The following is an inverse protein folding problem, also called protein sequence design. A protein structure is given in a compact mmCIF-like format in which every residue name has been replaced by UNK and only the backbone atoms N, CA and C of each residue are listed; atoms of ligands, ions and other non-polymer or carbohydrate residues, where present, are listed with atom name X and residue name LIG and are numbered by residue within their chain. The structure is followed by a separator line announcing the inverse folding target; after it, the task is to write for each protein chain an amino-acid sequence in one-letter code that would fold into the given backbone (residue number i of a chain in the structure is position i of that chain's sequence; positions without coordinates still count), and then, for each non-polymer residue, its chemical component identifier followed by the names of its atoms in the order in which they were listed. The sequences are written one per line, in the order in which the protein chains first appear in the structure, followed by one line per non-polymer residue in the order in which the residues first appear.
data_IF_404201178235
#
_entry.id   IF_404201178235
#
_cell.length_a   1.000
_cell.length_b   1.000
_cell.length_c   1.000
_cell.angle_alpha   90.00
_cell.angle_beta   90.00
_cell.angle_gamma   90.00
#
_symmetry.space_group_name_H-M   'P 1'
#
loop_
_entity.id
_entity.type
_entity.pdbx_description
1 polymer ?
#
# COMPACT_ATOMS: atom_id res chain seq x y z
N UNK A 1 -71.72 -17.64 28.55
CA UNK A 1 -72.89 -17.51 28.04
C UNK A 1 -73.04 -16.21 27.53
N UNK A 2 -72.71 -15.59 26.27
CA UNK A 2 -73.55 -16.14 25.10
C UNK A 2 -72.52 -15.05 23.62
N UNK A 3 -71.80 -16.00 23.22
CA UNK A 3 -72.21 -15.72 21.58
C UNK A 3 -72.91 -14.01 20.86
N UNK A 4 -72.49 -13.47 19.62
CA UNK A 4 -71.68 -14.68 18.67
C UNK A 4 -71.45 -13.65 17.42
N UNK A 5 -70.95 -13.89 16.04
CA UNK A 5 -70.69 -13.60 14.95
C UNK A 5 -70.80 -12.26 14.20
N UNK A 6 -69.80 -11.94 12.93
CA UNK A 6 -69.71 -12.50 12.00
C UNK A 6 -69.66 -11.34 11.05
N UNK A 7 -68.70 -11.23 9.93
CA UNK A 7 -68.81 -12.62 9.19
C UNK A 7 -67.77 -11.82 8.06
N UNK A 8 -66.83 -12.77 6.87
CA UNK A 8 -66.25 -12.84 5.83
C UNK A 8 -66.33 -11.97 4.52
N UNK A 9 -65.31 -11.66 3.55
CA UNK A 9 -65.99 -11.15 2.45
C UNK A 9 -64.97 -11.16 1.80
N UNK A 10 -65.04 -12.39 0.69
CA UNK A 10 -64.04 -12.48 -0.27
C UNK A 10 -64.33 -11.69 -1.49
N UNK A 11 -62.82 -10.80 -2.33
CA UNK A 11 -63.32 -10.82 -4.11
C UNK A 11 -61.84 -10.69 -4.33
N UNK A 12 -61.40 -11.84 -5.02
CA UNK A 12 -61.29 -12.01 -6.50
C UNK A 12 -60.48 -11.27 -7.49
N UNK A 13 -59.11 -11.64 -8.18
CA UNK A 13 -58.54 -11.74 -9.08
C UNK A 13 -58.96 -10.59 -9.88
N UNK A 14 -57.77 -9.85 -10.36
CA UNK A 14 -57.37 -9.09 -11.38
C UNK A 14 -56.30 -9.75 -12.43
N UNK A 15 -56.30 -10.38 -13.18
CA UNK A 15 -55.45 -10.47 -14.33
C UNK A 15 -55.82 -9.05 -15.26
N UNK A 16 -53.85 -8.84 -15.63
CA UNK A 16 -53.89 -8.62 -16.89
C UNK A 16 -52.20 -7.92 -17.16
N UNK A 17 -51.91 -7.74 -17.84
CA UNK A 17 -52.10 -8.84 -19.51
C UNK A 17 -50.05 -9.06 -20.13
N UNK A 18 -50.15 -9.70 -20.74
CA UNK A 18 -48.90 -10.12 -22.22
C UNK A 18 -47.98 -9.13 -22.29
N UNK A 19 -47.17 -9.01 -22.43
CA UNK A 19 -45.71 -8.06 -22.66
C UNK A 19 -45.00 -8.57 -23.50
N UNK A 20 -45.12 -9.07 -24.35
CA UNK A 20 -43.90 -8.46 -25.76
C UNK A 20 -42.37 -8.65 -25.86
N UNK A 21 -41.80 -9.36 -26.37
CA UNK A 21 -39.96 -9.40 -27.16
C UNK A 21 -40.41 -7.89 -28.02
N UNK A 22 -40.07 -7.08 -28.35
CA UNK A 22 -39.31 -6.83 -29.57
C UNK A 22 -38.47 -5.94 -29.08
N UNK A 23 -36.84 -5.89 -29.78
CA UNK A 23 -36.27 -4.78 -30.54
C UNK A 23 -35.30 -4.23 -30.18
N UNK A 24 -33.70 -4.55 -30.77
CA UNK A 24 -32.77 -3.56 -30.61
C UNK A 24 -32.79 -1.86 -30.99
N UNK A 25 -32.01 -0.87 -30.39
CA UNK A 25 -31.78 0.04 -31.09
C UNK A 25 -31.53 1.37 -30.67
N UNK A 26 -30.05 1.61 -29.97
CA UNK A 26 -29.68 2.72 -28.83
C UNK A 26 -28.49 3.06 -28.63
N UNK A 27 -27.33 2.71 -29.57
CA UNK A 27 -26.29 3.72 -29.52
C UNK A 27 -26.33 5.32 -29.15
N UNK A 28 -25.98 5.45 -27.81
CA UNK A 28 -25.50 6.83 -27.32
C UNK A 28 -24.00 7.19 -27.01
N UNK A 29 -23.83 8.35 -26.88
CA UNK A 29 -21.96 8.33 -28.06
C UNK A 29 -21.23 8.33 -27.21
N UNK A 30 -20.11 7.69 -27.75
CA UNK A 30 -18.77 7.41 -26.98
C UNK A 30 -18.71 8.93 -26.27
N UNK A 31 -17.74 9.24 -24.98
CA UNK A 31 -17.13 10.01 -24.44
C UNK A 31 -15.54 9.78 -24.86
N UNK A 32 -15.36 10.40 -25.60
CA UNK A 32 -13.81 10.45 -26.28
C UNK A 32 -13.03 11.51 -25.70
N UNK A 33 -12.02 11.16 -24.75
CA UNK A 33 -11.20 12.14 -23.78
C UNK A 33 -10.59 12.87 -24.75
N UNK A 34 -10.34 13.85 -24.39
CA UNK A 34 -9.47 14.84 -24.95
C UNK A 34 -7.78 14.34 -24.56
N UNK A 35 -7.03 14.15 -25.80
CA UNK A 35 -5.75 13.72 -25.42
C UNK A 35 -4.43 14.27 -24.53
N UNK A 36 -3.61 13.35 -23.64
CA UNK A 36 -2.89 14.05 -23.49
C UNK A 36 -2.21 12.75 -23.71
N UNK A 37 -1.01 13.95 -24.93
CA UNK A 37 -0.18 13.38 -25.30
C UNK A 37 0.95 13.31 -24.44
N UNK A 38 1.64 11.93 -23.81
CA UNK A 38 2.66 11.48 -23.37
C UNK A 38 3.70 12.20 -23.51
N UNK A 39 4.16 12.98 -22.70
CA UNK A 39 5.68 13.87 -23.16
C UNK A 39 6.19 12.25 -23.60
N UNK A 40 7.53 12.90 -24.86
CA UNK A 40 8.45 11.88 -25.22
C UNK A 40 9.60 11.72 -24.24
N UNK A 41 9.43 10.19 -23.90
CA UNK A 41 10.20 9.89 -23.08
C UNK A 41 11.77 10.44 -23.37
N UNK A 42 12.10 11.52 -22.72
CA UNK A 42 13.22 11.43 -22.86
C UNK A 42 14.64 10.45 -22.28
N UNK A 43 15.36 10.23 -23.57
CA UNK A 43 16.25 9.28 -23.45
C UNK A 43 17.59 9.14 -21.91
N UNK A 44 17.09 8.44 -21.23
CA UNK A 44 17.53 8.13 -20.14
C UNK A 44 18.97 7.73 -20.28
N UNK A 45 20.38 7.76 -20.19
CA UNK A 45 21.45 7.60 -19.96
C UNK A 45 21.75 6.36 -19.21
N UNK A 46 21.25 5.43 -19.44
CA UNK A 46 21.97 3.73 -18.49
C UNK A 46 23.32 4.29 -18.47
N UNK A 47 24.29 4.60 -17.28
CA UNK A 47 25.88 4.19 -16.96
C UNK A 47 25.63 2.69 -16.22
N UNK A 48 26.06 2.04 -17.01
CA UNK A 48 26.50 0.61 -16.86
C UNK A 48 26.82 0.21 -15.54
N UNK A 49 25.97 -1.11 -15.08
CA UNK A 49 25.99 -1.37 -13.33
C UNK A 49 27.27 -1.75 -13.26
N UNK A 50 27.33 -1.15 -11.74
CA UNK A 50 28.46 -1.33 -11.06
C UNK A 50 28.27 -2.75 -10.02
N UNK A 51 27.16 -3.23 -9.72
CA UNK A 51 27.02 -4.35 -9.01
C UNK A 51 25.74 -5.40 -9.35
N UNK A 52 27.22 -6.44 -9.53
CA UNK A 52 26.84 -8.39 -10.00
C UNK A 52 26.12 -8.37 -8.71
N UNK A 53 24.63 -9.01 -8.84
CA UNK A 53 23.76 -9.78 -7.63
C UNK A 53 24.59 -11.24 -7.74
N UNK A 54 25.22 -11.74 -6.38
CA UNK A 54 25.70 -12.98 -6.12
C UNK A 54 24.56 -14.10 -6.38
N UNK A 55 23.94 -15.10 -7.25
CA UNK A 55 23.29 -15.83 -7.88
C UNK A 55 22.48 -15.86 -8.99
N UNK A 56 22.46 -16.91 -9.86
CA UNK A 56 22.33 -16.75 -11.44
C UNK A 56 20.69 -16.99 -11.89
N UNK A 57 21.24 -16.47 -12.97
CA UNK A 57 19.45 -16.69 -13.78
C UNK A 57 18.21 -16.67 -13.70
N UNK A 58 17.95 -15.69 -12.45
CA UNK A 58 16.49 -15.41 -12.35
C UNK A 58 17.23 -13.26 -12.51
N UNK A 59 15.57 -13.09 -13.43
CA UNK A 59 15.52 -12.48 -14.43
C UNK A 59 15.13 -11.07 -13.10
N UNK A 60 16.54 -10.99 -12.68
CA UNK A 60 16.53 -9.56 -11.81
C UNK A 60 15.64 -8.19 -12.50
N UNK A 61 14.98 -7.72 -11.41
CA UNK A 61 13.98 -6.29 -11.99
C UNK A 61 15.48 -5.32 -11.98
N UNK A 62 15.03 -4.73 -13.31
CA UNK A 62 16.35 -3.49 -13.45
C UNK A 62 15.28 -2.35 -12.97
N UNK A 63 15.67 -1.38 -11.77
CA UNK A 63 15.13 -0.38 -11.22
C UNK A 63 16.59 0.70 -11.82
N UNK A 64 15.78 1.35 -13.15
CA UNK A 64 16.65 3.04 -12.69
C UNK A 64 16.66 3.89 -11.64
N UNK A 65 18.21 4.18 -10.91
CA UNK A 65 18.14 4.66 -9.66
C UNK A 65 19.27 6.40 -10.46
N UNK A 66 18.43 7.23 -10.02
CA UNK A 66 19.11 8.65 -9.89
C UNK A 66 19.45 9.04 -8.37
N UNK A 67 21.25 9.17 -8.08
CA UNK A 67 21.51 9.70 -6.24
C UNK A 67 21.53 11.04 -6.90
N UNK A 68 20.82 11.70 -5.75
CA UNK A 68 20.30 13.50 -5.79
C UNK A 68 22.22 13.95 -4.92
N UNK A 69 22.60 13.08 -4.36
CA UNK A 69 23.98 13.34 -3.38
C UNK A 69 24.89 12.46 -4.00
N UNK A 70 25.86 12.47 -4.74
CA UNK A 70 27.15 11.72 -5.05
C UNK A 70 28.17 11.45 -3.43
N UNK A 71 28.14 11.87 -2.51
CA UNK A 71 28.33 11.69 -1.29
C UNK A 71 27.58 10.80 -0.42
N UNK A 72 26.76 10.05 -0.85
CA UNK A 72 25.95 8.78 0.01
C UNK A 72 26.44 7.77 -1.40
N UNK A 73 26.15 6.86 -0.39
CA UNK A 73 25.98 5.22 -1.37
C UNK A 73 24.91 5.12 -1.54
N UNK A 74 24.57 4.16 -2.95
CA UNK A 74 23.77 3.63 -3.59
C UNK A 74 23.15 2.79 -2.72
N UNK A 75 21.83 2.69 -2.77
CA UNK A 75 20.91 1.40 -1.84
C UNK A 75 21.41 -0.12 -2.21
N UNK A 76 22.24 -0.69 -1.09
CA UNK A 76 22.55 -1.84 -0.93
C UNK A 76 21.48 -2.88 -0.03
N UNK A 77 22.15 -4.22 -1.04
CA UNK A 77 21.31 -5.25 -0.13
C UNK A 77 22.68 -6.24 0.92
N UNK A 78 22.35 -6.27 2.13
CA UNK A 78 23.99 -6.19 2.99
C UNK A 78 24.29 -7.80 3.15
N UNK A 79 23.45 -8.58 2.74
CA UNK A 79 23.70 -10.07 2.60
C UNK A 79 22.94 -10.84 1.46
N UNK A 80 23.54 -11.53 0.91
CA UNK A 80 22.87 -12.39 0.07
C UNK A 80 21.34 -13.38 0.23
N UNK A 81 20.12 -12.56 -0.19
CA UNK A 81 18.64 -13.17 0.15
C UNK A 81 18.25 -12.02 0.67
N UNK A 82 18.52 -10.77 1.80
CA UNK A 82 17.97 -10.23 1.79
C UNK A 82 17.01 -9.85 1.13
N UNK A 83 15.71 -9.18 1.79
CA UNK A 83 14.39 -8.87 0.67
C UNK A 83 14.45 -7.36 0.47
N UNK A 84 15.78 -6.45 1.59
CA UNK A 84 15.28 -4.98 1.36
C UNK A 84 16.50 -4.21 1.26
N UNK A 85 16.94 -3.36 0.17
CA UNK A 85 18.08 -2.53 0.00
C UNK A 85 17.84 -1.61 1.23
N UNK A 86 19.07 -1.43 1.97
CA UNK A 86 19.27 -0.50 2.85
C UNK A 86 19.15 1.14 2.00
N UNK A 87 18.03 1.92 3.15
CA UNK A 87 18.25 3.53 2.61
C UNK A 87 18.95 4.33 3.98
N UNK A 88 19.47 5.01 3.46
CA UNK A 88 20.79 6.17 4.45
C UNK A 88 19.41 7.55 4.15
N UNK A 89 19.72 8.25 5.60
CA UNK A 89 19.55 9.73 5.40
C UNK A 89 20.58 10.31 5.23
N UNK A 90 19.56 11.62 4.29
CA UNK A 90 20.86 12.57 3.39
C UNK A 90 21.30 13.53 4.11
N UNK A 91 20.65 13.50 5.50
CA UNK A 91 20.80 14.89 6.51
C UNK A 91 21.15 14.31 8.01
N UNK A 92 21.90 14.86 9.02
CA UNK A 92 21.96 14.88 10.56
C UNK A 92 20.39 15.50 11.16
N UNK A 93 19.84 14.49 11.88
CA UNK A 93 18.53 14.50 12.10
C UNK A 93 18.83 14.27 13.85
N UNK A 94 17.70 14.92 14.90
CA UNK A 94 17.60 14.43 16.43
C UNK A 94 15.91 14.34 15.93
N UNK A 95 15.65 13.06 16.43
CA UNK A 95 14.42 12.91 16.84
C UNK A 95 14.25 13.06 18.46
N UNK A 96 13.09 13.94 18.78
CA UNK A 96 13.27 13.86 20.00
C UNK A 96 11.98 12.76 21.00
N UNK A 97 12.05 12.33 22.31
CA UNK A 97 11.27 11.50 22.63
C UNK A 97 9.84 11.55 21.95
N UNK A 98 9.12 10.54 21.60
CA UNK A 98 8.05 11.06 20.60
C UNK A 98 7.99 11.60 19.00
N UNK A 99 8.93 11.95 18.73
CA UNK A 99 8.93 12.54 17.77
C UNK A 99 9.20 12.17 16.21
N UNK A 100 9.09 12.76 15.50
CA UNK A 100 8.99 12.64 14.24
C UNK A 100 9.73 13.57 13.19
N UNK A 101 10.10 13.10 11.80
CA UNK A 101 10.78 13.87 11.00
C UNK A 101 10.83 12.97 10.20
N UNK A 102 10.35 13.96 8.76
CA UNK A 102 10.52 13.50 7.40
C UNK A 102 12.27 13.65 6.53
N UNK A 103 13.19 12.72 6.56
CA UNK A 103 14.35 13.00 6.01
C UNK A 103 14.36 12.80 4.68
N UNK A 104 15.50 13.17 3.83
CA UNK A 104 15.56 12.69 2.25
C UNK A 104 16.67 11.95 2.80
N UNK A 105 16.64 10.75 1.42
CA UNK A 105 17.67 9.73 1.08
C UNK A 105 18.54 10.01 0.51
N UNK A 106 18.89 11.23 -0.66
CA UNK A 106 19.09 11.18 -1.61
C UNK A 106 18.34 10.14 -2.89
N UNK A 107 17.61 9.14 -2.96
CA UNK A 107 17.45 8.65 -3.86
C UNK A 107 15.91 8.67 -4.75
N UNK A 108 16.33 8.20 -5.84
CA UNK A 108 15.21 8.44 -7.26
C UNK A 108 14.83 7.33 -7.69
N UNK A 109 13.66 6.69 -7.75
CA UNK A 109 13.76 5.50 -8.80
C UNK A 109 12.89 5.52 -9.79
N UNK A 110 13.30 4.69 -10.79
CA UNK A 110 11.90 4.50 -11.47
C UNK A 110 11.70 2.99 -11.99
N UNK A 111 10.46 2.22 -11.34
CA UNK A 111 10.27 1.08 -11.36
C UNK A 111 9.21 1.15 -12.74
N UNK A 112 9.39 -0.15 -12.78
CA UNK A 112 8.65 -0.60 -14.00
C UNK A 112 7.02 -0.60 -13.54
N UNK A 113 6.38 -0.36 -14.91
CA UNK A 113 5.05 -0.50 -14.44
C UNK A 113 4.44 -2.20 -13.80
N UNK A 114 3.77 -2.46 -12.99
CA UNK A 114 3.23 -3.76 -12.20
C UNK A 114 4.30 -4.00 -11.01
N UNK A 115 4.89 -3.35 -10.54
CA UNK A 115 5.86 -3.26 -9.82
C UNK A 115 5.34 -2.02 -8.69
N UNK A 116 5.90 -1.98 -7.26
CA UNK A 116 6.06 -0.91 -6.03
C UNK A 116 7.27 -1.18 -5.59
N UNK A 117 7.59 -0.16 -4.68
CA UNK A 117 8.58 -0.47 -4.03
C UNK A 117 8.49 -0.02 -2.26
N UNK A 118 8.45 -0.88 -1.30
CA UNK A 118 7.79 -0.27 0.50
C UNK A 118 9.06 -0.03 0.60
N UNK A 119 8.56 1.05 1.51
CA UNK A 119 9.57 1.76 2.49
C UNK A 119 9.66 1.15 4.59
N UNK A 120 10.10 -0.37 4.54
CA UNK A 120 10.20 -0.86 5.82
C UNK A 120 11.23 -0.20 6.79
N UNK A 121 10.52 -0.54 7.83
CA UNK A 121 11.14 -0.03 9.21
C UNK A 121 12.60 -0.77 9.21
N UNK A 122 14.00 -0.60 9.76
CA UNK A 122 15.27 -1.97 10.40
C UNK A 122 14.94 -2.02 11.32
N UNK A 123 14.84 -3.65 11.79
CA UNK A 123 14.53 -4.32 12.96
C UNK A 123 15.14 -4.15 13.92
N UNK A 124 16.85 -4.19 13.78
CA UNK A 124 17.51 -3.82 14.72
C UNK A 124 17.52 -1.91 15.29
N UNK A 125 17.24 -0.96 14.54
CA UNK A 125 16.93 0.36 14.89
C UNK A 125 15.31 0.66 15.77
N UNK A 126 14.82 -0.32 15.08
CA UNK A 126 13.43 -0.58 16.04
C UNK A 126 13.80 -0.87 17.64
N UNK A 127 13.97 -2.24 17.54
CA UNK A 127 14.14 -2.72 18.69
C UNK A 127 15.12 -1.91 19.97
N UNK A 128 16.44 -1.78 19.04
CA UNK A 128 16.93 -1.02 20.12
C UNK A 128 17.04 0.49 20.77
N UNK A 129 16.54 0.96 19.64
CA UNK A 129 15.99 2.68 19.76
C UNK A 129 14.52 3.29 19.78
N UNK A 130 13.56 2.24 19.15
CA UNK A 130 12.03 2.52 19.22
C UNK A 130 12.04 3.03 17.69
N UNK A 131 13.07 3.13 16.75
CA UNK A 131 12.57 3.98 15.59
C UNK A 131 12.15 3.06 14.81
N UNK A 132 10.97 3.70 14.04
CA UNK A 132 10.29 3.32 13.11
C UNK A 132 9.56 4.15 12.33
N UNK A 133 9.04 3.77 11.08
CA UNK A 133 8.38 4.87 10.23
C UNK A 133 7.02 4.57 10.44
N UNK A 134 6.34 6.29 10.29
CA UNK A 134 5.55 6.33 10.46
C UNK A 134 3.74 5.48 9.85
N UNK A 135 4.45 5.86 8.24
CA UNK A 135 3.13 4.79 7.33
C UNK A 135 4.13 3.23 7.42
N UNK A 136 4.53 2.58 7.71
CA UNK A 136 5.44 1.79 7.13
C UNK A 136 3.71 0.83 7.01
N UNK A 137 4.14 -0.22 5.80
CA UNK A 137 5.48 0.20 5.14
C UNK A 137 4.90 1.47 3.41
N UNK A 138 5.64 2.18 4.00
CA UNK A 138 5.75 3.28 3.13
C UNK A 138 5.34 3.04 1.59
N UNK A 139 4.79 3.44 1.16
CA UNK A 139 4.54 2.97 -0.91
C UNK A 139 5.09 3.70 -1.47
N UNK A 140 5.59 2.96 -2.53
CA UNK A 140 6.91 4.13 -3.93
C UNK A 140 6.48 3.48 -5.18
N UNK A 141 5.02 4.40 -5.57
CA UNK A 141 4.48 4.15 -7.04
C UNK A 141 5.11 3.95 -8.15
N UNK A 142 5.03 3.17 -8.85
CA UNK A 142 5.98 2.45 -9.97
C UNK A 142 5.98 4.28 -11.03
N UNK A 143 5.10 5.30 -10.76
CA UNK A 143 5.20 6.49 -11.82
C UNK A 143 5.88 7.62 -11.01
N UNK A 144 6.53 7.29 -9.47
CA UNK A 144 7.16 8.61 -8.85
C UNK A 144 8.50 8.56 -9.42
N UNK A 145 8.65 9.74 -9.35
CA UNK A 145 10.11 10.18 -9.67
C UNK A 145 10.88 11.19 -8.98
N UNK A 146 10.07 11.50 -7.65
CA UNK A 146 10.45 12.21 -6.78
C UNK A 146 11.90 11.66 -5.65
N UNK A 147 12.23 12.20 -5.04
CA UNK A 147 13.19 11.86 -4.21
C UNK A 147 12.25 11.12 -2.90
N UNK A 148 12.81 9.42 -2.38
CA UNK A 148 12.60 9.04 -1.87
C UNK A 148 12.74 9.23 -0.03
N UNK A 149 11.17 9.76 0.62
CA UNK A 149 11.88 10.18 1.67
C UNK A 149 11.32 9.54 3.01
N UNK A 150 11.80 9.80 4.10
CA UNK A 150 11.39 8.53 5.38
C UNK A 150 10.70 9.51 6.41
N UNK A 151 9.37 8.57 6.85
CA UNK A 151 8.96 9.73 7.47
C UNK A 151 9.15 9.14 9.31
N UNK A 152 9.98 9.06 9.88
CA UNK A 152 10.66 8.34 11.05
C UNK A 152 9.92 9.13 11.87
N UNK A 153 9.71 7.70 12.83
CA UNK A 153 9.15 8.46 14.40
C UNK A 153 10.24 7.69 15.55
N UNK A 154 10.26 7.95 16.31
CA UNK A 154 11.20 7.81 17.60
C UNK A 154 9.97 6.98 18.44
N UNK A 155 9.40 6.19 19.05
CA UNK A 155 8.53 5.40 20.04
C UNK A 155 9.06 5.72 21.68
N UNK A 156 10.26 6.03 21.67
CA UNK A 156 11.00 5.86 23.09
C UNK A 156 10.36 7.59 23.66
N UNK A 157 9.88 7.39 24.66
CA UNK A 157 9.25 7.95 26.01
C UNK A 157 10.27 9.47 26.46
N UNK A 158 11.47 8.75 26.54
CA UNK A 158 12.73 9.40 27.30
C UNK A 158 13.83 9.59 26.38
N UNK A 159 14.29 8.58 25.35
CA UNK A 159 15.49 8.79 24.85
C UNK A 159 15.58 9.75 23.36
N UNK A 160 16.28 10.59 23.05
CA UNK A 160 15.90 11.22 21.61
C UNK A 160 16.88 10.23 20.74
N UNK A 161 16.72 10.21 19.56
CA UNK A 161 17.27 9.28 18.38
C UNK A 161 18.32 10.10 17.40
N UNK A 162 19.28 10.05 17.79
CA UNK A 162 20.45 10.93 16.70
C UNK A 162 20.63 10.03 15.41
N UNK A 163 20.45 10.68 14.77
CA UNK A 163 20.85 9.97 12.89
C UNK A 163 21.79 11.00 12.06
N UNK A 164 23.07 10.69 11.58
CA UNK A 164 23.89 11.18 10.88
C UNK A 164 23.56 10.58 9.39
N UNK A 165 24.07 11.84 8.73
CA UNK A 165 24.00 11.63 7.22
C UNK A 165 24.69 10.27 7.26
N UNK A 166 24.11 9.67 6.25
CA UNK A 166 24.61 7.95 5.72
C UNK A 166 24.05 6.99 6.60
N UNK A 167 23.96 7.30 7.84
CA UNK A 167 23.30 6.44 8.26
C UNK A 167 22.38 5.38 8.02
N UNK A 168 22.05 4.07 7.91
CA UNK A 168 21.34 2.73 6.80
C UNK A 168 19.89 3.46 8.21
N UNK A 169 18.78 3.88 8.12
CA UNK A 169 17.51 4.15 8.65
C UNK A 169 16.21 3.69 8.31
N UNK A 170 16.06 2.88 6.94
CA UNK A 170 14.62 1.82 6.41
C UNK A 170 15.32 0.87 4.94
N UNK A 171 14.79 0.60 4.98
CA UNK A 171 14.92 -0.82 4.16
C UNK A 171 13.82 -0.70 2.68
N UNK A 172 14.30 -0.51 2.03
CA UNK A 172 13.27 -0.91 0.51
C UNK A 172 13.35 -1.85 -0.25
N UNK A 173 12.04 -2.55 -0.32
CA UNK A 173 11.11 -4.17 -0.34
C UNK A 173 10.82 -3.33 -2.08
N UNK A 174 11.51 -4.09 -3.14
CA UNK A 174 10.66 -4.10 -4.43
C UNK A 174 9.74 -5.21 -4.51
N UNK A 175 8.39 -5.10 -5.39
CA UNK A 175 7.65 -6.56 -5.24
C UNK A 175 6.92 -5.75 -6.64
N UNK A 176 6.31 -7.00 -6.89
CA UNK A 176 4.79 -7.63 -8.10
C UNK A 176 3.84 -6.81 -7.03
N UNK A 177 3.27 -6.05 -7.78
CA UNK A 177 1.64 -6.14 -7.65
C UNK A 177 0.89 -5.75 -8.81
N UNK A 178 -0.50 -6.00 -8.53
CA UNK A 178 -1.68 -6.43 -9.28
C UNK A 178 -2.15 -5.26 -9.28
N UNK A 179 -3.10 -4.78 -10.61
CA UNK A 179 -4.00 -3.53 -10.82
C UNK A 179 -5.69 -4.14 -10.57
N UNK A 180 -6.03 -4.24 -9.33
CA UNK A 180 -6.87 -4.74 -8.57
C UNK A 180 -8.47 -3.91 -10.29
N UNK A 181 -9.36 -4.76 -10.87
CA UNK A 181 -10.71 -4.07 -11.34
C UNK A 181 -11.57 -4.31 -9.94
N UNK A 182 -11.89 -3.39 -9.11
CA UNK A 182 -13.18 -3.63 -8.65
C UNK A 182 -14.22 -3.68 -9.27
N UNK A 183 -15.05 -4.36 -9.22
CA UNK A 183 -16.57 -4.63 -9.49
C UNK A 183 -17.35 -4.73 -8.35
N UNK A 184 -18.84 -4.21 -8.66
CA UNK A 184 -19.62 -3.80 -7.27
C UNK A 184 -21.00 -5.00 -7.21
N UNK A 185 -20.98 -5.56 -6.29
CA UNK A 185 -21.53 -6.47 -6.14
C UNK A 185 -22.59 -6.33 -4.50
N UNK A 186 -24.12 -6.78 -4.56
CA UNK A 186 -25.01 -6.91 -4.10
C UNK A 186 -24.69 -7.55 -2.32
N UNK A 187 -23.76 -9.16 -2.78
CA UNK A 187 -23.33 -9.56 -1.29
C UNK A 187 -21.81 -9.74 -1.91
N UNK A 188 -21.50 -10.43 -0.74
CA UNK A 188 -19.94 -11.10 -0.99
C UNK A 188 -19.94 -13.03 -0.47
N UNK A 189 -20.02 -13.81 -1.28
CA UNK A 189 -19.50 -15.53 -0.86
C UNK A 189 -19.33 -15.35 0.65
N UNK A 190 -19.54 -16.50 1.31
CA UNK A 190 -18.96 -16.62 2.73
C UNK A 190 -17.68 -17.40 2.49
N UNK A 191 -17.02 -16.57 3.38
CA UNK A 191 -16.18 -17.39 3.96
C UNK A 191 -15.33 -18.30 5.48
N UNK A 192 -14.58 -18.79 5.54
CA UNK A 192 -14.33 -19.18 7.16
C UNK A 192 -13.99 -18.06 8.20
N UNK A 193 -13.24 -17.26 7.67
CA UNK A 193 -13.30 -16.14 8.80
C UNK A 193 -14.76 -15.32 8.79
N UNK A 194 -15.43 -15.14 7.55
CA UNK A 194 -16.43 -14.51 8.18
C UNK A 194 -16.22 -12.64 8.20
N UNK A 195 -16.59 -12.28 8.88
CA UNK A 195 -16.72 -10.97 9.61
C UNK A 195 -15.25 -10.83 10.50
N UNK A 196 -15.08 -12.31 11.40
CA UNK A 196 -13.82 -11.83 11.89
C UNK A 196 -12.85 -11.13 11.92
N UNK A 197 -12.38 -10.18 12.63
CA UNK A 197 -11.29 -9.46 12.69
C UNK A 197 -10.61 -9.09 13.95
N UNK A 198 -9.45 -7.84 14.14
CA UNK A 198 -9.24 -7.96 15.17
C UNK A 198 -8.85 -8.77 16.38
N UNK A 199 -8.06 -9.43 15.99
CA UNK A 199 -7.78 -10.51 17.02
C UNK A 199 -8.68 -11.80 17.51
N UNK A 200 -9.60 -11.86 16.54
CA UNK A 200 -11.18 -12.87 16.27
C UNK A 200 -10.15 -14.33 17.01
N UNK A 201 -8.78 -14.53 16.57
CA UNK A 201 -8.60 -15.74 16.74
C UNK A 201 -7.67 -16.31 18.55
N UNK A 202 -8.29 -14.79 19.26
CA UNK A 202 -7.45 -14.57 20.50
C UNK A 202 -6.03 -14.88 20.29
N UNK A 203 -5.44 -15.36 21.57
CA UNK A 203 -3.82 -15.47 21.37
C UNK A 203 -2.82 -14.39 22.87
N UNK A 204 -3.98 -13.31 23.44
CA UNK A 204 -3.35 -12.76 24.01
C UNK A 204 -4.26 -12.24 25.43
N UNK A 205 -3.19 -12.80 26.17
CA UNK A 205 -3.77 -12.53 27.53
C UNK A 205 -4.59 -11.57 28.36
N UNK A 206 -4.50 -10.07 27.89
CA UNK A 206 -4.49 -9.32 28.46
C UNK A 206 -6.13 -9.10 28.27
N UNK A 207 -6.70 -8.65 29.02
CA UNK A 207 -8.23 -8.22 29.57
C UNK A 207 -8.72 -8.02 28.07
N UNK A 208 -10.13 -8.66 27.41
CA UNK A 208 -10.68 -8.49 26.44
C UNK A 208 -11.24 -6.71 26.53
N UNK A 209 -10.86 -6.37 25.84
CA UNK A 209 -11.61 -5.23 25.56
C UNK A 209 -12.03 -5.14 24.15
N UNK A 210 -13.15 -5.32 23.66
CA UNK A 210 -14.42 -5.29 22.77
C UNK A 210 -13.63 -4.46 21.81
N UNK A 211 -13.59 -4.83 20.76
CA UNK A 211 -13.19 -4.03 19.86
C UNK A 211 -13.98 -2.51 20.19
N UNK A 212 -13.80 -1.55 19.38
CA UNK A 212 -14.65 -0.11 19.71
C UNK A 212 -15.90 -0.65 18.77
N UNK A 213 -17.06 -0.06 18.80
CA UNK A 213 -18.25 -0.07 18.08
C UNK A 213 -17.65 0.77 16.78
N UNK A 214 -18.11 0.26 15.95
CA UNK A 214 -17.98 0.97 14.60
C UNK A 214 -19.30 1.62 14.51
N UNK A 215 -19.85 2.26 14.44
CA UNK A 215 -21.13 3.00 13.85
C UNK A 215 -21.36 3.16 12.88
N UNK A 216 -22.03 2.37 12.11
CA UNK A 216 -22.35 2.67 10.65
C UNK A 216 -22.65 3.88 9.72
#
# INVERSE_FOLDING_TARGET
MADAAGAAGTAAAAEEPDGGVVGASGMGPAWQRPGARAAPAARVRVVSPANHLPGGDEEAVEVLLVMTDDGLPEPTYAHPGDAGADLVTAVDVVLPPLGRATVPTGVRIALPDGYAAFVHPRSGLAARHGLTVVNAPGTVDAGYRGEIQVTLLNTDAERPVELRRGDRIAQLVVQRVERARFVRAERLPGSHRGEGGFGSSGGWRGEDAAPPAVDA
#
